data_IF_696569568247
#
_entry.id   IF_696569568247
#
_cell.length_a   1.000
_cell.length_b   1.000
_cell.length_c   1.000
_cell.angle_alpha   90.00
_cell.angle_beta   90.00
_cell.angle_gamma   90.00
#
_symmetry.space_group_name_H-M   'P 1'
#
loop_
_entity.id
_entity.type
_entity.pdbx_description
1 polymer ?
#
# COMPACT_ATOMS: atom_id res chain seq x y z
N UNK A 1 3.04 -10.12 18.39
CA UNK A 1 1.71 -9.47 17.96
C UNK A 1 2.27 -9.08 17.05
N UNK A 2 1.23 -9.30 15.87
CA UNK A 2 1.58 -8.81 14.47
C UNK A 2 1.17 -7.75 13.74
N UNK A 3 1.85 -7.19 13.41
CA UNK A 3 1.81 -6.00 12.98
C UNK A 3 0.79 -5.58 12.31
N UNK A 4 0.07 -6.46 11.33
CA UNK A 4 -1.06 -6.40 10.88
C UNK A 4 -2.49 -6.37 11.89
N UNK A 5 -2.11 -7.50 12.79
CA UNK A 5 -3.38 -7.21 13.56
C UNK A 5 -3.31 -6.32 14.23
N UNK A 6 -2.80 -5.94 14.97
CA UNK A 6 -2.73 -4.60 15.60
C UNK A 6 -3.09 -3.13 14.64
N UNK A 7 -2.99 -3.08 13.24
CA UNK A 7 -3.31 -2.21 12.20
C UNK A 7 -4.87 -2.41 12.04
N UNK A 8 -5.41 -3.90 11.94
CA UNK A 8 -6.78 -4.05 12.08
C UNK A 8 -7.74 -3.73 13.42
N UNK A 9 -6.84 -3.77 14.69
CA UNK A 9 -8.11 -2.95 16.27
C UNK A 9 -7.78 -2.13 15.68
N UNK A 10 -6.63 -1.09 15.69
CA UNK A 10 -6.45 0.32 15.26
C UNK A 10 -7.87 0.76 14.20
N UNK A 11 -8.11 0.19 12.90
CA UNK A 11 -9.08 0.49 12.13
C UNK A 11 -10.50 0.56 12.66
N UNK A 12 -10.48 -1.08 13.36
CA UNK A 12 -11.74 -1.40 14.00
C UNK A 12 -12.42 0.13 15.18
N UNK A 13 -11.24 0.01 15.89
CA UNK A 13 -11.45 1.48 16.93
C UNK A 13 -11.74 2.92 16.04
N UNK A 14 -11.51 3.27 15.12
CA UNK A 14 -11.53 4.09 14.26
C UNK A 14 -13.19 4.21 13.87
N UNK A 15 -13.46 2.78 13.61
CA UNK A 15 -15.20 2.90 13.49
C UNK A 15 -15.58 2.98 14.46
N UNK A 16 -15.78 2.40 15.34
CA UNK A 16 -16.58 2.50 16.67
C UNK A 16 -16.58 3.64 17.12
N UNK A 17 -15.79 4.97 16.88
CA UNK A 17 -15.41 6.08 17.27
C UNK A 17 -16.44 7.26 15.98
N UNK A 18 -16.35 6.52 14.69
CA UNK A 18 -16.89 6.93 13.20
C UNK A 18 -18.63 6.84 13.97
N UNK A 19 -18.93 5.88 14.49
CA UNK A 19 -20.89 5.62 14.91
C UNK A 19 -20.80 6.30 16.34
N UNK A 20 -19.61 6.53 16.80
CA UNK A 20 -20.36 7.57 18.43
C UNK A 20 -20.40 8.96 17.91
N UNK A 21 -19.53 9.43 16.49
CA UNK A 21 -19.23 10.70 16.59
C UNK A 21 -19.68 10.81 14.82
N UNK A 22 -21.09 11.31 15.10
CA UNK A 22 -21.34 11.11 13.52
C UNK A 22 -20.76 12.36 12.73
N UNK A 23 -20.27 13.57 13.47
CA UNK A 23 -20.22 14.88 13.38
C UNK A 23 -18.55 14.30 12.60
N UNK A 24 -17.95 13.92 12.35
CA UNK A 24 -16.36 13.46 12.19
C UNK A 24 -16.76 12.28 11.69
N UNK A 25 -16.98 11.74 11.36
CA UNK A 25 -17.88 10.56 10.35
C UNK A 25 -16.44 9.98 9.39
N UNK A 26 -16.81 10.87 8.47
CA UNK A 26 -15.95 11.07 7.36
C UNK A 26 -14.33 10.65 7.61
N UNK A 27 -13.83 11.84 8.35
CA UNK A 27 -12.92 12.01 9.34
C UNK A 27 -12.22 10.64 10.04
N UNK A 28 -13.18 9.87 11.10
CA UNK A 28 -12.53 8.67 11.59
C UNK A 28 -12.35 7.40 10.08
N UNK A 29 -13.69 7.56 9.22
CA UNK A 29 -13.24 6.49 7.84
C UNK A 29 -12.02 6.80 7.55
N UNK A 30 -11.93 8.15 6.78
CA UNK A 30 -10.68 8.53 6.46
C UNK A 30 -9.19 7.65 7.22
N UNK A 31 -8.85 7.62 8.48
CA UNK A 31 -8.26 7.08 9.38
C UNK A 31 -7.94 5.52 9.09
N UNK A 32 -9.62 5.59 9.47
CA UNK A 32 -9.88 4.00 8.99
C UNK A 32 -9.23 2.95 8.63
N UNK A 33 -9.37 3.99 7.22
CA UNK A 33 -8.96 3.47 5.46
C UNK A 33 -6.97 3.65 5.66
N UNK A 34 -6.58 4.44 6.31
CA UNK A 34 -5.24 4.48 6.47
C UNK A 34 -4.49 3.35 7.41
N UNK A 35 -5.71 3.09 8.50
CA UNK A 35 -4.91 1.47 9.13
C UNK A 35 -5.21 0.42 8.29
N UNK A 36 -6.19 0.45 7.39
CA UNK A 36 -6.13 -0.85 6.73
C UNK A 36 -5.07 -1.03 5.43
N UNK A 37 -5.16 0.31 5.07
CA UNK A 37 -3.72 -0.09 3.77
C UNK A 37 -2.34 -0.41 4.59
N UNK A 38 -2.32 0.42 5.52
CA UNK A 38 -0.82 -0.40 6.34
C UNK A 38 -0.98 -1.95 6.43
N UNK A 39 -2.05 -1.96 6.85
CA UNK A 39 -2.50 -3.54 7.12
C UNK A 39 -1.88 -4.82 5.93
N UNK A 40 -2.67 -3.98 5.07
CA UNK A 40 -2.04 -4.37 3.55
C UNK A 40 -0.51 -4.77 3.71
N UNK A 41 -0.33 -3.41 3.52
CA UNK A 41 1.65 -3.45 3.61
C UNK A 41 1.93 -4.17 3.88
N UNK A 42 2.32 -4.48 5.49
CA UNK A 42 2.73 -5.18 6.36
C UNK A 42 2.12 -6.14 6.19
N UNK A 43 1.08 -7.13 5.49
CA UNK A 43 1.40 -8.51 5.11
C UNK A 43 1.81 -8.50 3.92
N UNK A 44 1.78 -7.45 2.79
CA UNK A 44 2.67 -8.01 1.69
C UNK A 44 4.45 -7.82 1.94
N UNK A 45 4.75 -7.20 2.87
CA UNK A 45 6.33 -7.24 3.80
C UNK A 45 6.86 -8.72 3.71
N UNK A 46 5.23 -8.95 4.64
CA UNK A 46 5.29 -10.69 5.81
C UNK A 46 5.63 -11.63 4.50
N UNK A 47 4.41 -11.20 3.46
CA UNK A 47 4.71 -12.35 2.37
C UNK A 47 5.87 -12.58 1.48
N UNK A 48 6.63 -11.33 1.36
CA UNK A 48 7.81 -11.50 0.80
C UNK A 48 8.88 -12.43 1.48
N UNK A 49 8.65 -12.32 3.00
CA UNK A 49 9.70 -12.73 3.34
C UNK A 49 9.70 -13.87 3.85
N UNK A 50 8.35 -14.56 3.53
CA UNK A 50 8.43 -16.40 3.23
C UNK A 50 9.18 -16.60 1.93
N UNK A 51 9.45 -15.88 1.12
CA UNK A 51 10.23 -16.80 0.21
C UNK A 51 11.58 -16.03 -0.24
N UNK A 52 12.14 -15.72 0.40
CA UNK A 52 13.80 -15.07 -0.05
C UNK A 52 14.49 -16.00 0.82
N UNK A 53 14.89 -16.82 1.32
CA UNK A 53 15.75 -17.54 0.83
C UNK A 53 15.93 -19.13 -0.13
N UNK A 54 16.61 -18.44 -1.69
CA UNK A 54 17.39 -18.92 -1.99
C UNK A 54 16.93 -18.19 -3.34
N UNK A 55 18.57 -18.06 -3.86
CA UNK A 55 18.62 -17.60 -5.16
C UNK A 55 18.15 -16.45 -5.68
N UNK A 56 18.04 -14.67 -5.74
CA UNK A 56 19.09 -14.00 -6.52
C UNK A 56 19.25 -12.83 -5.99
N UNK A 57 20.31 -12.34 -5.77
CA UNK A 57 20.87 -11.23 -6.06
C UNK A 57 20.14 -10.70 -7.84
N UNK A 58 19.95 -9.63 -7.66
CA UNK A 58 19.73 -8.37 -8.37
C UNK A 58 18.94 -6.89 -8.43
N UNK A 59 19.97 -6.24 -7.46
CA UNK A 59 20.52 -5.04 -7.46
C UNK A 59 20.22 -4.65 -9.11
N UNK A 60 19.08 -4.53 -8.89
CA UNK A 60 19.12 -3.23 -10.29
C UNK A 60 18.12 -1.80 -10.17
N UNK A 61 18.85 -1.12 -9.64
CA UNK A 61 18.72 0.43 -10.12
C UNK A 61 18.65 0.82 -11.97
N UNK A 62 17.20 0.57 -12.12
CA UNK A 62 17.48 1.90 -13.71
C UNK A 62 15.70 1.67 -13.98
N UNK A 63 15.78 2.97 -14.25
CA UNK A 63 14.68 3.72 -15.28
C UNK A 63 13.43 3.25 -15.10
N UNK A 64 12.22 3.68 -15.11
CA UNK A 64 11.15 4.04 -15.73
C UNK A 64 11.60 4.91 -16.53
N UNK A 65 12.07 5.07 -17.98
CA UNK A 65 12.48 5.44 -18.74
C UNK A 65 11.00 6.28 -19.58
N UNK A 66 10.66 7.57 -18.87
CA UNK A 66 9.74 8.06 -19.99
C UNK A 66 9.68 8.02 -21.66
N UNK A 67 8.17 7.52 -21.65
CA UNK A 67 8.34 7.20 -22.98
C UNK A 67 7.59 8.24 -23.79
N UNK A 68 9.26 8.44 -24.58
CA UNK A 68 9.35 9.62 -25.55
C UNK A 68 8.86 8.83 -27.15
N UNK A 69 7.62 8.97 -27.27
CA UNK A 69 7.64 8.51 -28.80
C UNK A 69 8.02 9.64 -29.95
N UNK A 70 8.96 9.67 -31.00
CA UNK A 70 9.11 10.57 -31.79
C UNK A 70 8.22 9.79 -33.26
N UNK A 71 7.08 9.73 -33.81
CA UNK A 71 6.76 9.87 -34.82
C UNK A 71 7.27 10.09 -35.61
N UNK A 72 8.26 9.68 -36.41
CA UNK A 72 8.73 10.21 -37.89
C UNK A 72 8.39 9.53 -38.70
N UNK A 73 7.22 9.30 -39.85
CA UNK A 73 7.15 9.20 -40.62
C UNK A 73 7.32 10.18 -42.00
N UNK A 74 8.08 9.58 -42.79
CA UNK A 74 8.56 10.09 -43.85
C UNK A 74 7.71 10.18 -45.14
N UNK A 75 7.99 10.94 -45.81
CA UNK A 75 7.36 11.56 -46.75
C UNK A 75 7.62 10.31 -48.19
N UNK A 76 6.73 10.22 -49.11
CA UNK A 76 6.56 10.23 -50.52
C UNK A 76 5.71 10.95 -51.16
#
# INVERSE_FOLDING_TARGET
MDRRTACLHQANAFREKAIADPEHHDQWIDEAIKWLEQAMEASCRAAITVEADDTHHVRAAATDTFASHPRVITRQ
#
